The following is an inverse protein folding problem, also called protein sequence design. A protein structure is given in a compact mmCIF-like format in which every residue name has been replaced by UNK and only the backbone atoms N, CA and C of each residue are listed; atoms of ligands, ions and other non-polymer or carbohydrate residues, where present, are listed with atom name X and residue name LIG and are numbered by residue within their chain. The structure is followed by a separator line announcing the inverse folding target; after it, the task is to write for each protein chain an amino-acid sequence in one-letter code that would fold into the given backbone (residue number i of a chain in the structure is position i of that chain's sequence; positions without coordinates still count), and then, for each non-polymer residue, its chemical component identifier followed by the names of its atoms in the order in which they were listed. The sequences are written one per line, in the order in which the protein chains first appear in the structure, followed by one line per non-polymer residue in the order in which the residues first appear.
data_IF_661550514066
#
_entry.id   IF_661550514066
#
_cell.length_a   1.000
_cell.length_b   1.000
_cell.length_c   1.000
_cell.angle_alpha   90.00
_cell.angle_beta   90.00
_cell.angle_gamma   90.00
#
_symmetry.space_group_name_H-M   'P 1'
#
loop_
_entity.id
_entity.type
_entity.pdbx_description
1 polymer ?
#
# COMPACT_ATOMS: atom_id res chain seq x y z
N UNK A 1 -16.40 3.43 -11.53
CA UNK A 1 -15.19 2.48 -11.64
C UNK A 1 -15.28 2.08 -10.22
N UNK A 2 -15.50 0.91 -10.00
CA UNK A 2 -15.14 0.13 -8.61
C UNK A 2 -13.63 0.04 -8.64
N UNK A 3 -12.38 0.27 -8.13
CA UNK A 3 -11.18 -0.78 -8.29
C UNK A 3 -10.99 -1.86 -7.22
N UNK A 4 -11.51 -2.91 -7.92
CA UNK A 4 -11.31 -4.02 -6.89
C UNK A 4 -9.62 -4.33 -6.30
N UNK A 5 -10.05 -3.79 -5.00
CA UNK A 5 -9.01 -4.19 -4.06
C UNK A 5 -8.02 -4.82 -4.35
N UNK A 6 -8.88 -6.29 -4.33
CA UNK A 6 -7.51 -7.65 -4.93
C UNK A 6 -6.78 -7.30 -6.16
N UNK A 7 -7.28 -6.87 -7.06
CA UNK A 7 -6.00 -6.25 -8.10
C UNK A 7 -5.45 -5.38 -8.03
N UNK A 8 -5.47 -4.52 -7.27
CA UNK A 8 -3.99 -3.40 -7.25
C UNK A 8 -3.30 -4.68 -6.11
N UNK A 9 -3.94 -5.24 -5.46
CA UNK A 9 -2.78 -5.90 -4.75
C UNK A 9 -1.56 -6.98 -5.35
N UNK A 10 -2.11 -7.10 -6.58
CA UNK A 10 -1.68 -8.19 -7.63
C UNK A 10 -1.16 -6.87 -8.11
N UNK A 11 -1.21 -6.02 -8.79
CA UNK A 11 -0.32 -5.30 -9.25
C UNK A 11 0.84 -4.61 -8.33
N UNK A 12 0.84 -4.36 -7.27
CA UNK A 12 1.59 -3.45 -6.08
C UNK A 12 2.90 -4.84 -6.40
N UNK A 13 2.44 -6.00 -6.22
CA UNK A 13 3.19 -7.08 -5.90
C UNK A 13 4.11 -7.59 -7.40
N UNK A 14 3.44 -7.49 -8.57
CA UNK A 14 3.86 -7.27 -9.74
C UNK A 14 5.07 -6.21 -9.91
N UNK A 15 4.53 -4.89 -9.34
CA UNK A 15 5.67 -4.21 -9.60
C UNK A 15 6.88 -4.25 -8.66
N UNK A 16 6.97 -5.23 -7.86
CA UNK A 16 7.85 -5.27 -6.91
C UNK A 16 7.61 -4.47 -5.94
N UNK A 17 6.39 -3.16 -5.36
CA UNK A 17 6.38 -2.43 -4.34
C UNK A 17 5.98 -3.22 -2.70
N UNK A 18 6.12 -4.51 -2.93
CA UNK A 18 5.11 -5.10 -1.79
C UNK A 18 6.95 -5.33 -1.46
N UNK A 19 7.59 -5.62 -0.14
CA UNK A 19 8.31 -5.92 0.85
C UNK A 19 8.25 -7.04 1.69
N UNK A 20 7.24 -6.18 2.53
CA UNK A 20 6.90 -7.64 3.32
C UNK A 20 5.08 -7.12 3.59
N UNK A 21 4.42 -8.50 4.18
CA UNK A 21 3.42 -8.25 4.80
C UNK A 21 3.01 -9.05 5.76
N UNK A 22 2.32 -8.65 7.02
CA UNK A 22 1.55 -9.62 7.91
C UNK A 22 1.43 -11.00 7.58
N UNK A 23 0.18 -11.05 6.66
CA UNK A 23 -0.93 -11.82 5.95
C UNK A 23 -1.23 -11.04 4.65
N UNK A 24 -0.60 -11.85 3.45
CA UNK A 24 -1.07 -11.58 1.71
C UNK A 24 -2.29 -11.92 1.56
N UNK A 25 -2.61 -12.91 2.25
CA UNK A 25 -3.60 -13.97 1.83
C UNK A 25 -4.77 -13.12 2.88
N UNK A 26 -5.09 -13.02 4.00
CA UNK A 26 -5.80 -12.09 4.48
C UNK A 26 -6.27 -10.87 4.38
N UNK A 27 -4.74 -9.83 3.90
CA UNK A 27 -5.51 -8.70 2.88
C UNK A 27 -6.09 -8.55 1.76
N UNK A 28 -5.50 -9.75 0.82
CA UNK A 28 -6.43 -10.01 -0.33
C UNK A 28 -7.77 -9.89 -0.13
N UNK A 29 -8.93 -10.81 0.98
CA UNK A 29 -9.86 -11.45 1.18
C UNK A 29 -10.47 -9.99 1.88
N UNK A 30 -9.76 -9.49 2.69
CA UNK A 30 -9.96 -7.75 3.38
C UNK A 30 -10.39 -6.57 2.14
N UNK A 31 -9.36 -6.32 0.72
CA UNK A 31 -9.69 -5.60 0.17
C UNK A 31 -10.52 -6.08 -0.92
N UNK A 32 -11.05 -7.19 -0.88
CA UNK A 32 -12.29 -7.82 -1.56
C UNK A 32 -13.54 -7.32 -1.31
N UNK A 33 -13.70 -7.49 0.36
CA UNK A 33 -14.83 -7.22 0.93
C UNK A 33 -15.39 -5.55 1.00
N UNK A 34 -14.52 -4.60 0.06
CA UNK A 34 -14.41 -3.33 0.13
C UNK A 34 -13.48 -2.43 0.42
N UNK A 35 -14.03 -1.17 0.26
CA UNK A 35 -13.00 -0.14 0.68
C UNK A 35 -12.60 0.01 1.51
N UNK A 36 -10.98 0.17 2.38
CA UNK A 36 -10.44 0.11 3.28
C UNK A 36 -9.51 0.99 3.69
N UNK A 37 -9.72 1.99 4.92
CA UNK A 37 -8.76 3.27 5.24
C UNK A 37 -7.49 2.81 5.29
N UNK A 38 -6.29 3.41 5.35
CA UNK A 38 -4.69 2.54 4.98
C UNK A 38 -4.67 4.08 5.50
N UNK A 39 -2.91 4.14 6.10
CA UNK A 39 -2.26 5.12 6.76
C UNK A 39 -0.67 5.01 6.13
N UNK A 40 0.09 6.32 5.99
CA UNK A 40 1.32 5.87 5.77
C UNK A 40 2.50 7.50 6.23
N UNK A 41 2.64 7.06 7.55
CA UNK A 41 3.14 8.28 8.10
C UNK A 41 4.36 8.42 8.21
N UNK A 42 5.01 9.75 8.09
CA UNK A 42 6.34 10.52 7.81
C UNK A 42 6.74 11.31 9.42
N UNK A 43 7.68 10.63 10.19
CA UNK A 43 8.53 11.73 10.87
C UNK A 43 9.21 12.71 10.70
N UNK A 44 9.10 13.95 11.40
CA UNK A 44 9.37 15.23 11.32
C UNK A 44 11.23 15.17 10.97
N UNK A 45 11.83 14.39 10.55
CA UNK A 45 13.39 14.38 10.53
C UNK A 45 13.89 15.68 10.06
N UNK A 46 13.68 16.39 8.93
CA UNK A 46 13.99 16.81 7.79
C UNK A 46 12.71 17.92 7.58
N UNK A 47 13.17 19.64 7.44
CA UNK A 47 11.87 20.49 6.69
C UNK A 47 11.58 20.01 5.55
N UNK A 48 12.02 19.19 5.08
CA UNK A 48 11.28 18.61 3.70
C UNK A 48 11.37 17.20 3.39
N UNK A 49 10.04 16.19 2.84
CA UNK A 49 10.31 15.40 2.17
C UNK A 49 11.37 15.26 1.19
N UNK A 50 12.26 14.17 1.04
CA UNK A 50 13.20 14.14 0.05
C UNK A 50 12.31 12.82 -0.79
N UNK A 51 13.30 12.00 -2.00
CA UNK A 51 12.83 11.01 -3.08
C UNK A 51 12.09 9.62 -2.29
N UNK A 52 13.33 9.35 -0.95
CA UNK A 52 12.93 7.94 -0.37
C UNK A 52 11.38 7.99 0.32
N UNK A 53 10.80 9.33 0.23
CA UNK A 53 9.43 9.03 1.03
C UNK A 53 8.74 9.28 -0.08
N UNK A 54 8.88 9.40 -1.38
CA UNK A 54 7.75 8.88 -2.77
C UNK A 54 6.92 7.49 -2.65
N UNK A 55 8.19 7.02 -2.40
CA UNK A 55 7.58 4.96 -2.97
C UNK A 55 6.01 4.95 -1.69
N UNK A 56 6.38 5.29 -0.74
CA UNK A 56 5.43 5.25 0.13
C UNK A 56 4.27 6.21 0.41
N UNK A 57 4.22 7.59 -0.67
CA UNK A 57 3.44 8.65 -0.14
C UNK A 57 2.54 8.18 -1.76
#
# INVERSE_FOLDING_TARGET
MVVDGSLILDDLVARGLVHDSTDLDALRTRLAEGPVTLYCGFDPTSDSLHIGHLVPL
#
